data_IF_668906713200
#
_entry.id   IF_668906713200
#
_cell.length_a   1.000
_cell.length_b   1.000
_cell.length_c   1.000
_cell.angle_alpha   90.00
_cell.angle_beta   90.00
_cell.angle_gamma   90.00
#
_symmetry.space_group_name_H-M   'P 1'
#
loop_
_entity.id
_entity.type
_entity.pdbx_description
1 polymer ?
#
# COMPACT_ATOMS: atom_id res chain seq x y z
N UNK A 1 -13.54 7.88 -10.49
CA UNK A 1 -12.97 9.50 -9.47
C UNK A 1 -13.09 10.67 -10.42
N UNK A 2 -13.05 11.69 -10.11
CA UNK A 2 -13.12 12.71 -10.82
C UNK A 2 -11.91 12.63 -12.14
N UNK A 3 -11.04 11.88 -12.24
CA UNK A 3 -10.02 11.52 -13.03
C UNK A 3 -10.10 10.61 -13.59
N UNK A 4 -11.21 9.86 -13.54
CA UNK A 4 -11.14 8.32 -14.41
C UNK A 4 -10.87 7.37 -13.67
N UNK A 5 -10.04 7.23 -12.45
CA UNK A 5 -9.51 6.27 -12.15
C UNK A 5 -11.18 5.07 -11.44
N UNK A 6 -10.90 3.77 -11.62
CA UNK A 6 -12.53 3.36 -11.09
C UNK A 6 -11.71 2.32 -10.10
N UNK A 7 -13.09 2.82 -8.88
CA UNK A 7 -12.71 1.91 -7.65
C UNK A 7 -13.69 1.51 -7.10
N UNK A 8 -13.68 0.84 -6.42
CA UNK A 8 -14.28 -0.63 -5.50
C UNK A 8 -14.24 -0.21 -4.15
N UNK A 9 -15.27 -0.43 -3.48
CA UNK A 9 -14.61 -0.50 -2.01
C UNK A 9 -16.25 -0.63 -0.99
N UNK A 10 -16.20 -1.61 -0.12
CA UNK A 10 -17.18 -2.06 0.28
C UNK A 10 -18.03 -0.89 0.85
N UNK A 11 -16.99 0.14 1.54
CA UNK A 11 -17.99 1.51 2.09
C UNK A 11 -18.72 2.33 0.99
N UNK A 12 -18.51 2.02 -0.32
CA UNK A 12 -19.59 2.49 -1.47
C UNK A 12 -20.76 1.43 -1.22
N UNK A 13 -20.44 0.29 -0.42
CA UNK A 13 -21.95 -0.70 -0.78
C UNK A 13 -22.96 -0.56 0.50
N UNK A 14 -22.20 0.30 1.64
CA UNK A 14 -22.66 0.22 2.97
C UNK A 14 -24.01 1.66 2.88
N UNK A 15 -25.24 1.71 3.00
CA UNK A 15 -26.07 2.50 3.12
C UNK A 15 -25.76 3.36 4.66
N UNK A 16 -25.23 2.77 5.88
CA UNK A 16 -24.35 3.83 6.21
C UNK A 16 -23.26 3.47 7.06
N UNK A 17 -22.28 4.54 6.94
CA UNK A 17 -20.59 4.70 6.93
C UNK A 17 -20.26 4.08 8.08
N UNK A 18 -21.30 4.82 9.54
CA UNK A 18 -21.03 4.94 10.51
C UNK A 18 -21.39 3.32 11.41
N UNK A 19 -22.02 2.22 10.74
CA UNK A 19 -22.29 1.15 11.17
C UNK A 19 -21.40 0.05 11.77
N UNK A 20 -20.92 -0.32 12.86
CA UNK A 20 -20.23 -1.80 13.21
C UNK A 20 -20.72 -2.70 11.77
N UNK A 21 -19.75 -3.24 11.35
CA UNK A 21 -19.77 -3.87 10.09
C UNK A 21 -19.04 -5.30 10.66
N UNK A 22 -19.15 -6.08 11.11
CA UNK A 22 -18.23 -7.00 11.68
C UNK A 22 -18.01 -8.00 10.44
N UNK A 23 -16.55 -7.51 10.00
CA UNK A 23 -15.81 -8.07 8.55
C UNK A 23 -15.16 -9.10 9.62
N UNK A 24 -15.69 -10.76 9.53
CA UNK A 24 -14.50 -11.32 9.18
C UNK A 24 -14.03 -12.19 8.14
N UNK A 25 -12.54 -12.50 8.56
CA UNK A 25 -11.66 -12.86 7.79
C UNK A 25 -12.32 -13.74 6.26
N UNK A 26 -12.85 -14.72 6.39
CA UNK A 26 -13.86 -14.75 5.12
C UNK A 26 -14.72 -14.40 4.23
N UNK A 27 -15.13 -13.68 5.02
CA UNK A 27 -15.92 -12.43 4.56
C UNK A 27 -15.29 -11.42 3.47
N UNK A 28 -13.94 -10.99 4.04
CA UNK A 28 -13.21 -10.23 3.19
C UNK A 28 -12.74 -10.71 2.50
N UNK A 29 -11.69 -11.72 2.67
CA UNK A 29 -11.30 -12.29 1.07
C UNK A 29 -12.30 -12.72 0.49
N UNK A 30 -13.62 -13.37 0.54
CA UNK A 30 -14.65 -13.89 -0.52
C UNK A 30 -14.93 -12.11 -1.32
N UNK A 31 -14.95 -10.95 -0.29
CA UNK A 31 -15.54 -10.40 -0.67
C UNK A 31 -14.65 -9.42 -1.95
N UNK A 32 -13.25 -9.61 -1.63
CA UNK A 32 -12.09 -8.83 -2.64
C UNK A 32 -12.08 -9.96 -3.60
N UNK A 33 -12.03 -11.21 -3.79
CA UNK A 33 -12.42 -11.94 -4.64
C UNK A 33 -14.06 -11.41 -5.80
N UNK A 34 -14.79 -11.25 -5.11
CA UNK A 34 -15.75 -11.00 -5.54
C UNK A 34 -15.78 -9.29 -6.63
N UNK A 35 -14.89 -8.22 -5.96
CA UNK A 35 -14.56 -7.35 -6.66
C UNK A 35 -13.76 -7.39 -8.09
N UNK A 36 -12.92 -8.72 -7.64
CA UNK A 36 -11.97 -9.06 -9.05
C UNK A 36 -12.43 -9.68 -9.82
N UNK A 37 -14.09 -10.64 -9.79
CA UNK A 37 -14.38 -11.38 -10.62
C UNK A 37 -15.95 -10.45 -11.30
N UNK A 38 -16.69 -9.90 -10.52
CA UNK A 38 -18.02 -9.75 -10.94
C UNK A 38 -18.36 -7.88 -11.11
N UNK A 39 -17.05 -7.22 -10.79
CA UNK A 39 -17.06 -5.83 -11.18
C UNK A 39 -16.48 -5.83 -12.57
N UNK A 40 -17.76 -4.84 -13.49
CA UNK A 40 -17.42 -4.81 -14.94
C UNK A 40 -16.43 -3.58 -14.62
N UNK A 41 -15.61 -3.94 -14.58
CA UNK A 41 -13.68 -2.64 -15.43
C UNK A 41 -13.75 -3.12 -16.01
N UNK A 42 -13.95 -2.92 -17.16
CA UNK A 42 -13.70 -3.27 -18.65
C UNK A 42 -12.34 -3.26 -18.93
N UNK A 43 -11.89 -2.44 -19.45
CA UNK A 43 -10.08 -2.69 -20.07
C UNK A 43 -9.37 -1.42 -18.98
N UNK A 44 -8.85 -2.38 -18.83
CA UNK A 44 -7.48 -1.75 -17.86
C UNK A 44 -6.10 -2.38 -18.11
N UNK A 45 -5.41 -1.10 -18.40
CA UNK A 45 -3.86 -1.69 -17.59
C UNK A 45 -3.49 -1.81 -16.44
N UNK A 46 -3.82 -1.37 -15.43
CA UNK A 46 -3.41 -1.52 -13.97
C UNK A 46 -4.68 -1.96 -13.06
N UNK A 47 -4.15 -3.17 -12.59
CA UNK A 47 -5.66 -2.70 -11.23
C UNK A 47 -4.92 -3.02 -10.29
N UNK A 48 -5.04 -2.05 -9.08
CA UNK A 48 -4.40 -1.98 -7.68
C UNK A 48 -5.17 -2.17 -6.53
N UNK A 49 -4.57 -3.38 -6.30
CA UNK A 49 -5.76 -4.44 -4.84
C UNK A 49 -4.77 -3.63 -3.63
N UNK A 50 -5.98 -3.12 -2.77
CA UNK A 50 -5.32 -2.58 -1.24
C UNK A 50 -5.38 -4.30 -0.26
N UNK A 51 -4.27 -4.70 0.04
CA UNK A 51 -4.33 -5.47 0.71
C UNK A 51 -4.40 -5.18 2.03
N UNK A 52 -5.66 -6.06 3.32
CA UNK A 52 -5.49 -5.39 3.84
C UNK A 52 -3.71 -6.30 5.39
N UNK A 53 -3.44 -5.49 5.91
CA UNK A 53 -2.71 -5.12 6.56
C UNK A 53 -1.68 -6.37 7.24
N UNK A 54 -0.35 -6.65 7.06
CA UNK A 54 -0.09 -7.96 7.78
C UNK A 54 0.20 -9.49 6.96
N UNK A 55 0.35 -10.18 7.47
CA UNK A 55 0.70 -11.36 6.67
C UNK A 55 -0.02 -12.54 7.32
N UNK A 56 -1.62 -12.70 7.71
CA UNK A 56 -2.36 -13.35 8.09
C UNK A 56 -2.56 -13.96 7.16
N UNK A 57 -4.25 -14.88 7.70
CA UNK A 57 -4.74 -15.44 6.63
C UNK A 57 -5.86 -15.29 5.51
N UNK A 58 -6.24 -13.68 6.06
CA UNK A 58 -6.63 -12.65 4.89
C UNK A 58 -6.00 -12.08 3.45
N UNK A 59 -4.73 -11.68 3.73
CA UNK A 59 -4.29 -11.19 2.82
C UNK A 59 -3.71 -12.46 1.96
N UNK A 60 -3.17 -13.59 2.56
CA UNK A 60 -2.66 -14.69 1.85
C UNK A 60 -4.06 -15.22 0.95
N UNK A 61 -4.82 -15.57 1.58
CA UNK A 61 -6.35 -15.98 0.53
C UNK A 61 -7.19 -15.08 -0.61
N UNK A 62 -6.48 -14.01 -0.63
CA UNK A 62 -6.44 -12.93 -1.38
C UNK A 62 -5.78 -13.18 -2.93
N UNK A 63 -4.10 -13.32 -2.16
CA UNK A 63 -2.83 -13.33 -2.82
C UNK A 63 -3.48 -15.01 -3.23
N UNK A 64 -3.64 -15.97 -2.97
CA UNK A 64 -4.15 -16.89 -3.80
C UNK A 64 -5.04 -16.75 -4.57
N UNK A 65 -6.18 -16.26 -4.34
CA UNK A 65 -7.55 -16.06 -5.35
C UNK A 65 -7.41 -15.25 -6.30
N UNK A 66 -6.56 -14.71 -6.32
CA UNK A 66 -6.52 -13.56 -7.66
C UNK A 66 -4.96 -13.36 -8.30
N UNK A 67 -4.83 -13.69 -9.68
CA UNK A 67 -3.83 -13.48 -10.39
C UNK A 67 -2.72 -12.39 -10.36
N UNK A 68 -1.56 -12.57 -9.77
CA UNK A 68 -1.14 -11.04 -9.28
C UNK A 68 0.35 -10.91 -10.34
N UNK A 69 0.72 -9.74 -10.97
CA UNK A 69 1.80 -9.74 -11.77
C UNK A 69 2.37 -9.23 -11.09
N UNK A 70 2.84 -8.82 -9.52
CA UNK A 70 3.62 -8.44 -8.73
C UNK A 70 2.81 -7.19 -7.53
N UNK A 71 4.12 -7.09 -6.51
CA UNK A 71 3.69 -6.72 -4.64
C UNK A 71 4.24 -5.99 -5.30
N UNK A 72 3.78 -4.63 -4.29
CA UNK A 72 4.64 -3.30 -3.92
C UNK A 72 4.17 -3.46 -2.37
N UNK A 73 5.17 -3.63 -1.55
CA UNK A 73 5.44 -3.60 -0.33
C UNK A 73 5.84 -2.08 0.75
N UNK A 74 4.78 -2.14 1.60
CA UNK A 74 5.05 -0.32 2.52
C UNK A 74 5.30 -0.36 3.41
N UNK A 75 6.40 0.16 3.66
CA UNK A 75 6.69 0.41 5.54
C UNK A 75 6.87 1.80 5.67
N UNK A 76 7.28 1.51 7.13
CA UNK A 76 7.71 3.05 7.62
C UNK A 76 9.43 2.65 8.13
N UNK A 77 10.10 3.93 8.39
CA UNK A 77 11.29 3.71 9.42
C UNK A 77 11.38 3.20 10.59
N UNK A 78 10.35 2.71 11.09
CA UNK A 78 10.19 2.32 12.79
C UNK A 78 11.60 0.98 12.77
N UNK A 79 11.65 0.85 14.28
CA UNK A 79 12.62 -0.57 13.94
C UNK A 79 12.44 -2.03 13.98
N UNK A 80 10.66 -2.07 14.32
CA UNK A 80 10.16 -3.76 13.78
C UNK A 80 9.99 -3.76 11.84
N UNK A 81 10.29 -2.52 11.40
CA UNK A 81 10.35 -2.96 9.82
C UNK A 81 11.17 -4.11 9.00
N UNK A 82 11.95 -4.85 9.25
CA UNK A 82 12.80 -5.58 8.54
C UNK A 82 11.92 -7.25 9.02
N UNK A 83 11.38 -7.16 10.06
CA UNK A 83 10.55 -8.77 10.24
C UNK A 83 9.78 -8.60 9.50
N UNK A 84 8.32 -7.24 9.18
CA UNK A 84 7.34 -7.21 8.54
C UNK A 84 7.91 -7.42 7.33
N UNK A 85 8.58 -6.90 6.66
CA UNK A 85 9.11 -6.48 5.02
C UNK A 85 9.72 -8.04 5.06
N UNK A 86 10.33 -8.82 5.86
CA UNK A 86 10.66 -10.24 5.27
C UNK A 86 9.43 -11.28 5.59
N UNK A 87 8.28 -11.04 5.97
CA UNK A 87 7.36 -12.12 6.48
C UNK A 87 6.42 -12.31 4.65
N UNK A 88 6.20 -10.57 4.60
CA UNK A 88 5.72 -9.77 3.39
C UNK A 88 6.64 -10.87 1.87
N UNK A 89 7.96 -10.47 2.70
CA UNK A 89 8.56 -11.18 1.11
C UNK A 89 8.61 -12.45 1.15
N UNK A 90 8.53 -13.28 1.93
CA UNK A 90 8.37 -14.85 2.09
C UNK A 90 7.08 -15.28 1.62
N UNK A 91 6.09 -14.15 2.40
CA UNK A 91 4.36 -14.70 1.61
C UNK A 91 4.59 -14.96 0.01
N UNK A 92 5.20 -13.57 -0.03
CA UNK A 92 5.11 -13.98 -1.99
C UNK A 92 6.09 -14.64 -2.59
N UNK A 93 7.31 -15.03 -2.10
CA UNK A 93 7.96 -16.31 -2.71
C UNK A 93 7.39 -17.03 -2.45
N UNK A 94 6.50 -17.89 -1.52
CA UNK A 94 5.53 -18.76 -1.41
C UNK A 94 4.40 -19.08 -2.18
N UNK A 95 4.13 -17.76 -2.80
CA UNK A 95 3.19 -17.62 -3.83
C UNK A 95 3.46 -17.40 -5.28
N UNK A 96 4.81 -17.38 -5.25
CA UNK A 96 6.14 -17.54 -6.34
C UNK A 96 5.50 -16.10 -7.09
N UNK A 97 4.45 -14.63 -6.61
CA UNK A 97 4.68 -13.43 -6.93
C UNK A 97 5.59 -12.82 -7.05
N UNK A 98 5.97 -12.18 -8.11
CA UNK A 98 7.18 -11.06 -8.02
C UNK A 98 6.71 -10.03 -7.21
N UNK A 99 7.77 -9.56 -6.49
CA UNK A 99 8.24 -8.08 -6.05
C UNK A 99 8.52 -7.22 -6.46
N UNK A 100 8.03 -6.04 -6.89
CA UNK A 100 8.22 -5.18 -7.75
C UNK A 100 9.42 -4.34 -7.25
N UNK A 101 8.88 -4.20 -5.48
CA UNK A 101 10.00 -2.72 -4.87
C UNK A 101 9.10 -3.09 -3.43
N UNK A 102 10.14 -1.85 -2.52
CA UNK A 102 9.57 -1.48 -1.58
C UNK A 102 9.57 0.16 -1.42
N UNK A 103 8.14 0.55 -0.89
CA UNK A 103 7.93 1.98 -0.44
C UNK A 103 8.30 2.35 0.90
N UNK A 104 8.89 2.90 1.05
CA UNK A 104 9.08 3.83 2.74
C UNK A 104 8.24 4.71 3.00
N UNK A 105 7.57 4.61 3.29
CA UNK A 105 6.13 6.08 4.02
C UNK A 105 6.80 6.25 5.31
N UNK A 106 6.60 7.76 5.33
CA UNK A 106 6.42 8.78 6.39
C UNK A 106 8.09 8.79 6.97
N UNK A 107 9.17 8.23 5.66
CA UNK A 107 10.56 8.28 5.93
C UNK A 107 11.51 9.60 6.71
N UNK A 108 10.94 10.73 6.49
CA UNK A 108 11.59 12.12 6.90
C UNK A 108 10.31 13.05 6.68
N UNK A 109 10.42 14.19 7.79
CA UNK A 109 10.00 15.61 7.59
C UNK A 109 10.70 16.54 7.04
N UNK A 110 10.17 17.10 6.18
CA UNK A 110 10.80 18.57 5.22
C UNK A 110 10.79 19.08 6.18
N UNK A 111 11.60 19.61 6.97
CA UNK A 111 11.65 21.31 7.58
C UNK A 111 10.77 22.47 6.27
N UNK A 112 9.62 23.18 6.80
CA UNK A 112 9.03 24.34 5.45
C UNK A 112 9.80 25.65 5.53
N UNK A 113 10.99 25.78 7.18
CA UNK A 113 11.82 26.93 6.98
C UNK A 113 12.79 26.75 6.17
N UNK A 114 13.63 25.84 6.32
CA UNK A 114 14.79 25.33 6.26
C UNK A 114 15.27 24.00 4.88
N UNK A 115 14.27 23.31 4.70
CA UNK A 115 14.24 22.44 3.79
C UNK A 115 14.93 21.32 4.49
N UNK A 116 16.05 21.37 5.51
CA UNK A 116 16.25 20.24 6.55
C UNK A 116 15.27 19.27 6.64
N UNK A 117 16.24 17.65 5.69
CA UNK A 117 14.95 16.48 6.22
C UNK A 117 15.28 16.05 7.68
N UNK A 118 13.81 15.88 8.26
CA UNK A 118 14.61 15.79 9.95
C UNK A 118 13.58 14.23 9.89
N UNK A 119 15.17 13.33 10.31
CA UNK A 119 14.05 12.10 10.18
C UNK A 119 13.35 11.56 11.78
N UNK A 120 11.96 11.71 11.61
CA UNK A 120 11.68 11.35 12.64
C UNK A 120 11.52 10.22 13.77
N UNK A 121 11.11 9.26 13.17
CA UNK A 121 11.00 7.72 13.25
C UNK A 121 12.69 7.30 13.22
N UNK A 122 13.74 8.39 13.23
CA UNK A 122 15.14 7.87 13.02
C UNK A 122 15.45 7.35 11.70
N UNK A 123 16.99 7.24 11.56
CA UNK A 123 17.31 6.70 10.58
C UNK A 123 16.89 5.55 9.88
N UNK A 124 16.58 6.04 8.29
CA UNK A 124 15.93 5.09 7.35
C UNK A 124 17.11 3.45 7.17
N UNK A 125 16.28 2.28 7.45
CA UNK A 125 16.59 1.09 7.04
C UNK A 125 16.78 0.57 6.02
N UNK A 126 15.44 0.80 5.26
CA UNK A 126 14.82 0.72 4.39
C UNK A 126 16.00 0.16 3.07
N UNK A 127 17.43 0.82 2.71
CA UNK A 127 17.95 0.13 1.82
C UNK A 127 18.65 -0.92 2.02
N UNK A 128 19.42 -0.85 3.39
CA UNK A 128 20.21 -2.22 4.35
C UNK A 128 18.62 -3.08 4.09
N UNK A 129 17.79 -3.04 4.43
CA UNK A 129 16.66 -4.71 4.34
C UNK A 129 16.35 -4.53 2.67
N UNK A 130 16.57 -3.58 1.68
CA UNK A 130 16.06 -3.68 0.62
C UNK A 130 17.07 -5.11 -0.03
N UNK A 131 18.33 -4.75 0.11
CA UNK A 131 19.88 -4.78 0.01
C UNK A 131 19.97 -6.50 0.10
N UNK A 132 19.45 -6.82 1.68
CA UNK A 132 19.76 -7.75 2.36
C UNK A 132 18.78 -8.59 1.26
N UNK A 133 17.16 -8.08 0.94
CA UNK A 133 16.18 -9.34 0.15
C UNK A 133 16.58 -9.02 -1.49
N UNK A 134 17.19 -8.45 -1.89
CA UNK A 134 17.73 -8.13 -3.42
C UNK A 134 15.93 -7.50 -4.00
N UNK A 135 15.60 -6.25 -3.26
CA UNK A 135 14.57 -5.82 -4.11
C UNK A 135 14.59 -3.85 -4.03
N UNK A 136 14.24 -3.45 -5.02
CA UNK A 136 14.56 -2.18 -5.34
C UNK A 136 13.74 -1.32 -4.49
N UNK A 137 14.32 -0.39 -3.68
CA UNK A 137 13.36 1.07 -3.05
C UNK A 137 13.10 2.03 -4.37
N UNK A 138 11.80 1.94 -4.15
CA UNK A 138 10.92 2.64 -5.58
C UNK A 138 10.42 3.90 -4.90
N UNK A 139 10.07 4.44 -3.18
CA UNK A 139 10.26 5.73 -3.02
C UNK A 139 10.25 6.06 -1.84
N UNK A 140 10.88 7.11 -1.10
CA UNK A 140 10.83 7.39 -0.12
C UNK A 140 9.83 8.39 0.71
N UNK A 141 8.59 8.56 0.92
CA UNK A 141 7.38 9.45 1.02
C UNK A 141 7.59 10.26 2.42
N UNK A 142 7.67 11.29 1.91
CA UNK A 142 7.88 12.41 3.58
C UNK A 142 6.22 12.45 4.17
N UNK A 143 6.74 12.83 5.25
CA UNK A 143 5.16 13.46 6.12
C UNK A 143 4.89 14.77 5.90
N UNK A 144 4.16 14.75 5.08
CA UNK A 144 3.57 15.77 4.28
C UNK A 144 1.93 16.17 4.95
N UNK A 145 1.84 17.22 5.63
CA UNK A 145 0.68 17.59 5.95
C UNK A 145 -0.66 17.90 4.42
N UNK A 146 -0.29 18.58 3.45
CA UNK A 146 -0.55 18.83 2.50
C UNK A 146 -1.40 17.19 1.75
N UNK A 147 -0.89 16.06 1.96
CA UNK A 147 -1.17 14.95 1.44
C UNK A 147 -2.43 14.53 2.44
N UNK A 148 -1.95 14.80 3.99
CA UNK A 148 -2.75 14.23 4.30
C UNK A 148 -4.52 14.96 4.33
N UNK A 149 -3.77 16.36 4.50
CA UNK A 149 -5.13 17.43 4.20
C UNK A 149 -6.34 16.66 2.71
N UNK A 150 -5.46 16.74 1.74
CA UNK A 150 -5.99 15.80 0.89
C UNK A 150 -6.52 14.42 0.50
N UNK A 151 -6.04 13.94 1.34
CA UNK A 151 -6.52 12.67 1.68
C UNK A 151 -7.82 12.64 2.48
N UNK A 152 -7.89 13.86 3.69
CA UNK A 152 -9.03 13.96 4.53
C UNK A 152 -10.16 14.26 3.67
N UNK A 153 -10.05 15.19 2.56
CA UNK A 153 -10.89 16.14 1.63
C UNK A 153 -11.40 15.19 0.24
N UNK A 154 -10.95 13.81 0.50
CA UNK A 154 -10.93 13.12 -0.53
C UNK A 154 -10.75 13.60 -2.43
N UNK A 155 -9.24 14.07 -2.60
CA UNK A 155 -8.73 14.90 -3.24
C UNK A 155 -7.44 14.44 -3.30
N UNK A 156 -6.78 13.20 -2.72
CA UNK A 156 -5.76 13.00 -2.72
C UNK A 156 -5.33 13.35 -4.54
N UNK A 157 -5.84 13.08 -5.08
CA UNK A 157 -5.87 12.86 -6.90
C UNK A 157 -4.43 14.64 -6.96
N UNK A 158 -4.81 15.54 -6.29
CA UNK A 158 -3.81 16.77 -6.50
C UNK A 158 -2.92 16.80 -6.48
N UNK A 159 -2.59 15.95 -5.37
CA UNK A 159 -0.88 16.00 -4.87
C UNK A 159 -0.07 15.81 -5.63
N UNK A 160 0.75 16.74 -5.81
CA UNK A 160 1.85 16.91 -6.70
C UNK A 160 3.12 16.40 -6.24
N UNK A 161 3.55 16.26 -5.21
CA UNK A 161 4.80 16.22 -4.04
C UNK A 161 5.65 14.77 -4.26
N UNK A 162 5.36 14.01 -5.09
CA UNK A 162 5.85 12.73 -5.36
C UNK A 162 7.09 12.36 -5.94
N UNK A 163 8.09 12.05 -5.41
CA UNK A 163 9.64 11.69 -6.23
C UNK A 163 9.72 9.88 -5.93
N UNK A 164 9.20 9.34 -7.34
CA UNK A 164 9.89 8.53 -7.43
C UNK A 164 11.10 8.30 -7.93
N UNK A 165 11.91 7.37 -7.00
CA UNK A 165 13.36 7.29 -7.22
C UNK A 165 13.53 6.51 -8.54
N UNK A 166 14.75 6.69 -9.13
CA UNK A 166 15.32 5.91 -10.46
C UNK A 166 15.11 4.83 -10.05
N UNK A 167 14.57 4.33 -11.31
CA UNK A 167 14.62 2.64 -11.10
C UNK A 167 16.02 1.94 -11.32
#
# INVERSE_FOLDING_TARGET
TASGIKVMSINLLLDRKDYPVVWRGPIVSNTVKQFFTDVIWGELDYLLIDLPPGTGDVPLTIMQSIPLNGIITVSSPQDLVKLIVAKSVNMAKMLKVPILGIVENMSYLECPHCQERINVFGESRVEAAAKEMKLKVLAKMPIDPELAQLCDKGKVEKYKKVEILPG
#
